data_IF_472466540094
#
_entry.id   IF_472466540094
#
_cell.length_a   1.000
_cell.length_b   1.000
_cell.length_c   1.000
_cell.angle_alpha   90.00
_cell.angle_beta   90.00
_cell.angle_gamma   90.00
#
_symmetry.space_group_name_H-M   'P 1'
#
loop_
_entity.id
_entity.type
_entity.pdbx_description
1 polymer ?
#
# COMPACT_ATOMS: atom_id res chain seq x y z
N UNK A 1 9.80 12.60 16.09
CA UNK A 1 8.96 13.39 15.27
C UNK A 1 8.46 11.40 14.31
N UNK A 2 8.87 10.82 14.99
CA UNK A 2 9.03 9.27 14.07
C UNK A 2 7.56 8.94 14.26
N UNK A 3 6.56 9.69 14.81
CA UNK A 3 4.93 9.16 15.14
C UNK A 3 4.27 9.83 14.31
N UNK A 4 4.38 11.21 14.05
CA UNK A 4 3.19 11.24 12.98
C UNK A 4 3.26 10.90 11.80
N UNK A 5 4.55 10.63 11.43
CA UNK A 5 4.47 9.76 9.47
C UNK A 5 4.03 8.49 9.30
N UNK A 6 4.19 7.69 11.03
CA UNK A 6 3.31 6.10 10.64
C UNK A 6 1.88 6.86 10.83
N UNK A 7 1.63 7.62 11.37
CA UNK A 7 -0.18 8.11 11.23
C UNK A 7 -0.22 8.35 9.75
N UNK A 8 0.37 9.06 9.85
CA UNK A 8 -0.26 9.62 8.07
C UNK A 8 -0.02 8.66 7.17
N UNK A 9 1.14 7.57 7.21
CA UNK A 9 1.12 6.33 5.82
C UNK A 9 -0.25 5.32 6.29
N UNK A 10 -0.31 4.91 7.92
CA UNK A 10 -1.80 4.58 8.21
C UNK A 10 -3.22 5.18 7.44
N UNK A 11 -3.01 6.88 7.15
CA UNK A 11 -4.20 6.99 6.75
C UNK A 11 -4.46 7.03 4.99
N UNK A 12 -3.14 7.28 4.67
CA UNK A 12 -2.71 6.92 3.11
C UNK A 12 -3.26 5.84 2.50
N UNK A 13 -2.89 4.60 3.75
CA UNK A 13 -3.40 3.35 3.48
C UNK A 13 -4.66 2.87 3.14
N UNK A 14 -5.43 3.45 4.19
CA UNK A 14 -7.12 3.32 4.94
C UNK A 14 -7.75 4.36 3.37
N UNK A 15 -7.08 4.76 2.84
CA UNK A 15 -8.02 5.46 1.76
C UNK A 15 -7.83 4.55 0.65
N UNK A 16 -6.56 4.24 0.33
CA UNK A 16 -6.31 3.40 -0.87
C UNK A 16 -7.45 2.18 -0.69
N UNK A 17 -7.22 1.46 0.43
CA UNK A 17 -8.61 0.57 0.80
C UNK A 17 -10.15 1.13 0.48
N UNK A 18 -10.65 2.57 0.70
CA UNK A 18 -11.86 2.70 0.96
C UNK A 18 -12.56 3.36 -0.72
N UNK A 19 -11.23 3.76 -1.72
CA UNK A 19 -11.27 3.85 -3.34
C UNK A 19 -10.94 2.26 -3.74
N UNK A 20 -10.20 1.34 -2.93
CA UNK A 20 -10.54 -0.13 -3.75
C UNK A 20 -11.83 -0.97 -3.97
N UNK A 21 -12.31 -0.57 -2.60
CA UNK A 21 -13.77 -1.40 -1.95
C UNK A 21 -15.45 -0.39 -2.23
N UNK A 22 -14.66 0.82 -2.55
CA UNK A 22 -16.13 2.02 -3.21
C UNK A 22 -16.83 2.31 -1.19
N UNK A 23 -15.51 2.43 -0.55
CA UNK A 23 -16.33 2.59 1.04
C UNK A 23 -16.25 4.16 1.38
N UNK A 24 -17.71 4.59 1.14
CA UNK A 24 -17.75 6.40 1.13
C UNK A 24 -17.20 6.89 -0.11
N UNK A 25 -16.41 6.54 -0.89
CA UNK A 25 -16.37 7.02 -2.04
C UNK A 25 -16.29 6.28 -3.21
N UNK A 26 -16.47 6.97 -4.53
CA UNK A 26 -15.96 6.11 -5.86
C UNK A 26 -15.29 4.95 -5.48
N UNK A 27 -15.51 3.92 -6.61
CA UNK A 27 -14.60 2.72 -6.33
C UNK A 27 -13.59 3.63 -7.83
N UNK A 28 -11.93 3.27 -7.77
CA UNK A 28 -10.98 4.45 -8.10
C UNK A 28 -9.92 3.39 -7.85
N UNK A 29 -9.61 2.96 -9.09
CA UNK A 29 -8.31 1.80 -8.79
C UNK A 29 -6.79 2.56 -8.95
N UNK A 30 -6.80 3.82 -9.98
CA UNK A 30 -5.98 5.03 -9.58
C UNK A 30 -5.26 4.87 -8.64
N UNK A 31 -6.22 5.77 -8.15
CA UNK A 31 -6.25 6.12 -6.45
C UNK A 31 -5.60 5.38 -5.07
N UNK A 32 -6.39 4.03 -5.95
CA UNK A 32 -6.16 2.59 -4.78
C UNK A 32 -4.30 2.60 -4.96
N UNK A 33 -4.11 2.70 -6.17
CA UNK A 33 -2.58 2.50 -6.65
C UNK A 33 -1.84 3.93 -5.58
N UNK A 34 -2.19 5.01 -6.39
CA UNK A 34 -1.56 6.22 -5.68
C UNK A 34 -1.24 6.04 -4.29
N UNK A 35 -2.31 6.01 -3.55
CA UNK A 35 -2.56 6.15 -2.09
C UNK A 35 -1.73 5.31 -1.34
N UNK A 36 -1.61 3.76 -2.10
CA UNK A 36 -0.62 2.31 -1.80
C UNK A 36 0.83 3.04 -1.88
N UNK A 37 0.85 3.92 -2.87
CA UNK A 37 2.54 3.92 -3.31
C UNK A 37 2.76 4.83 -2.33
N UNK A 38 1.78 6.05 -1.62
CA UNK A 38 1.90 7.22 -0.66
C UNK A 38 2.66 6.09 0.61
N UNK A 39 1.70 5.62 1.13
CA UNK A 39 1.59 4.43 2.21
C UNK A 39 2.68 4.36 2.10
N UNK A 40 3.26 3.11 1.14
CA UNK A 40 4.78 2.75 1.09
C UNK A 40 5.89 3.43 1.01
N UNK A 41 6.11 4.61 0.88
CA UNK A 41 7.06 5.69 1.08
C UNK A 41 7.34 5.61 1.57
N UNK A 42 6.19 6.05 2.65
CA UNK A 42 6.41 5.97 4.44
C UNK A 42 7.04 4.66 5.20
N UNK A 43 6.99 3.82 4.58
CA UNK A 43 7.62 1.96 4.78
C UNK A 43 6.82 1.40 5.87
N UNK A 44 5.09 2.00 5.67
CA UNK A 44 4.43 1.41 6.31
C UNK A 44 4.18 -0.41 5.17
N UNK A 45 4.09 -0.92 6.50
CA UNK A 45 4.07 -1.84 6.10
C UNK A 45 2.26 -2.88 5.55
N UNK A 46 1.73 -2.05 5.69
CA UNK A 46 0.64 -2.39 4.95
C UNK A 46 0.13 -1.71 3.49
N UNK A 47 0.72 -0.35 3.66
CA UNK A 47 0.97 0.05 2.19
C UNK A 47 1.66 -0.45 1.16
N UNK A 48 2.55 -0.99 1.79
CA UNK A 48 4.16 -2.04 1.07
C UNK A 48 2.57 -2.79 0.23
N UNK A 49 2.52 -4.07 1.11
CA UNK A 49 1.87 -4.63 0.86
C UNK A 49 0.88 -4.57 -0.05
N UNK A 50 0.10 -3.74 0.18
CA UNK A 50 -0.89 -3.65 -0.98
C UNK A 50 -0.22 -2.76 -2.62
N UNK A 51 0.31 -2.17 -2.60
CA UNK A 51 1.54 -1.65 -3.51
C UNK A 51 1.71 -2.47 -4.29
N UNK A 52 2.18 -3.72 -3.50
CA UNK A 52 2.57 -5.52 -4.06
C UNK A 52 1.47 -5.79 -4.67
N UNK A 53 0.08 -5.84 -4.21
CA UNK A 53 -1.03 -6.36 -4.74
C UNK A 53 -1.51 -5.96 -5.79
N UNK A 54 -0.79 -4.32 -6.28
CA UNK A 54 -1.44 -3.72 -7.41
C UNK A 54 -0.84 -3.79 -8.20
N UNK A 55 0.59 -3.91 -8.29
CA UNK A 55 1.21 -4.49 -9.19
C UNK A 55 0.83 -6.31 -9.72
N UNK A 56 0.90 -6.96 -8.62
CA UNK A 56 0.76 -8.45 -8.93
C UNK A 56 -0.62 -8.21 -9.73
N UNK A 57 -1.90 -7.91 -9.59
CA UNK A 57 -3.25 -7.82 -10.00
C UNK A 57 -3.43 -6.75 -11.40
N UNK A 58 -2.63 -5.75 -11.22
CA UNK A 58 -2.80 -4.49 -12.36
C UNK A 58 -3.72 -3.99 -12.09
N UNK A 59 -3.96 -3.42 -10.48
CA UNK A 59 -4.90 -2.97 -9.88
C UNK A 59 -3.90 -0.89 -10.06
N UNK A 60 -4.79 -0.29 -11.01
CA UNK A 60 -4.61 1.07 -11.21
C UNK A 60 -3.14 1.00 -11.78
N UNK A 61 -2.32 0.28 -12.34
CA UNK A 61 -1.58 -0.10 -13.39
C UNK A 61 -1.33 -1.24 -14.06
N UNK A 62 -0.09 -1.29 -14.85
CA UNK A 62 0.13 -2.73 -15.70
C UNK A 62 0.41 -3.65 -14.49
N UNK A 63 0.09 -4.90 -14.92
CA UNK A 63 0.92 -6.38 -14.28
C UNK A 63 1.80 -6.30 -14.11
N UNK A 64 2.76 -6.27 -13.29
CA UNK A 64 4.15 -6.81 -13.00
C UNK A 64 4.10 -7.68 -11.59
N UNK A 65 4.60 -8.90 -12.15
CA UNK A 65 4.64 -10.02 -10.84
C UNK A 65 5.63 -9.97 -10.42
N UNK A 66 6.79 -9.61 -10.82
CA UNK A 66 8.32 -9.79 -10.29
C UNK A 66 8.05 -8.22 -9.64
N UNK A 67 7.70 -7.81 -9.79
CA UNK A 67 8.07 -6.62 -8.59
C UNK A 67 6.78 -6.59 -7.66
N UNK A 68 5.73 -6.74 -8.27
CA UNK A 68 4.96 -7.39 -6.82
C UNK A 68 5.14 -8.19 -5.80
N UNK A 69 6.16 -9.15 -6.11
CA UNK A 69 6.28 -10.04 -5.45
C UNK A 69 7.40 -9.45 -4.43
N UNK A 70 8.28 -8.61 -5.45
CA UNK A 70 9.48 -7.95 -4.25
C UNK A 70 9.04 -7.11 -2.89
N UNK A 71 7.71 -6.07 -3.66
CA UNK A 71 7.58 -5.45 -2.65
C UNK A 71 6.48 -6.40 -1.34
N UNK A 72 5.88 -7.92 -1.99
CA UNK A 72 5.07 -8.61 -0.80
C UNK A 72 6.09 -8.86 -0.14
N UNK A 73 7.34 -9.55 -0.33
CA UNK A 73 8.88 -10.04 0.46
C UNK A 73 9.29 -8.66 1.79
N UNK A 74 9.29 -7.24 0.53
CA UNK A 74 9.83 -6.24 1.87
C UNK A 74 8.76 -5.91 2.93
N UNK A 75 7.39 -5.88 2.63
CA UNK A 75 6.25 -5.72 3.29
C UNK A 75 6.46 -6.74 4.70
N UNK A 76 6.77 -8.02 4.45
CA UNK A 76 6.90 -9.15 5.31
C UNK A 76 8.24 -8.79 6.29
N UNK A 77 9.08 -8.06 5.88
CA UNK A 77 10.56 -7.52 6.57
C UNK A 77 10.31 -6.70 7.47
N UNK A 78 9.52 -6.02 6.96
CA UNK A 78 8.88 -4.56 7.37
C UNK A 78 8.31 -4.63 8.72
N UNK A 79 7.11 -5.36 8.68
CA UNK A 79 6.44 -6.31 9.36
C UNK A 79 6.94 -7.07 10.93
N UNK A 80 8.15 -7.40 10.60
CA UNK A 80 9.16 -8.34 11.36
C UNK A 80 9.59 -7.21 12.01
N UNK A 81 10.41 -6.09 11.61
CA UNK A 81 10.60 -5.06 12.25
C UNK A 81 9.84 -4.59 13.17
N UNK A 82 8.37 -4.57 13.24
CA UNK A 82 8.14 -3.64 14.26
C UNK A 82 7.37 -4.64 15.34
N UNK A 83 7.35 -5.54 14.71
CA UNK A 83 7.23 -6.99 16.50
C UNK A 83 8.27 -7.06 16.99
N UNK A 84 9.34 -6.63 16.87
CA UNK A 84 10.82 -6.89 17.70
C UNK A 84 11.04 -5.47 18.20
#
# INVERSE_FOLDING_TARGET
MYTADLGHNKAQYNLALMYKDGEGVEKDYNKTFEFSKRSAEGKYYRGVLQLGICYYEGIGTSVNKQKGYELIQEAKILEKRRTK
#
